data_IF_822261246502
#
_entry.id   IF_822261246502
#
_cell.length_a   1.000
_cell.length_b   1.000
_cell.length_c   1.000
_cell.angle_alpha   90.00
_cell.angle_beta   90.00
_cell.angle_gamma   90.00
#
_symmetry.space_group_name_H-M   'P 1'
#
loop_
_entity.id
_entity.type
_entity.pdbx_description
1 polymer ?
#
# COMPACT_ATOMS: atom_id res chain seq x y z
N UNK A 1 22.58 10.94 19.20
CA UNK A 1 23.35 10.25 17.93
C UNK A 1 22.76 9.06 17.69
N UNK A 2 22.62 8.12 18.44
CA UNK A 2 21.90 6.53 18.92
C UNK A 2 20.71 6.85 18.55
N UNK A 3 19.95 8.16 18.98
CA UNK A 3 18.45 8.29 19.07
C UNK A 3 18.32 8.84 17.69
N UNK A 4 18.65 9.14 16.69
CA UNK A 4 18.76 9.80 15.33
C UNK A 4 19.13 8.59 14.89
N UNK A 5 19.70 7.41 15.48
CA UNK A 5 20.24 6.34 14.32
C UNK A 5 19.02 5.30 14.52
N UNK A 6 18.42 5.89 15.49
CA UNK A 6 17.01 4.67 16.00
C UNK A 6 16.07 5.26 14.90
N UNK A 7 15.81 6.63 15.12
CA UNK A 7 14.37 7.36 14.26
C UNK A 7 14.76 6.96 12.78
N UNK A 8 16.29 6.21 12.29
CA UNK A 8 16.50 5.89 11.06
C UNK A 8 15.84 5.15 10.55
N UNK A 9 16.59 4.22 11.84
CA UNK A 9 16.15 2.96 11.61
C UNK A 9 14.61 2.11 11.03
N UNK A 10 13.91 3.16 12.37
CA UNK A 10 12.56 3.03 12.27
C UNK A 10 12.08 3.57 11.03
N UNK A 11 12.15 4.58 10.36
CA UNK A 11 11.73 5.16 9.03
C UNK A 11 12.23 4.31 7.69
N UNK A 12 13.56 3.67 8.11
CA UNK A 12 14.14 2.45 7.10
C UNK A 12 13.28 1.02 6.85
N UNK A 13 12.59 0.64 8.32
CA UNK A 13 12.00 -0.24 8.26
C UNK A 13 10.48 -0.45 8.09
N UNK A 14 9.86 1.06 8.03
CA UNK A 14 8.90 1.14 7.63
C UNK A 14 8.11 0.27 6.80
N UNK A 15 7.33 -0.39 7.14
CA UNK A 15 7.09 -2.13 6.11
C UNK A 15 6.46 -1.30 4.70
N UNK A 16 7.80 -1.40 3.60
CA UNK A 16 6.45 -1.54 2.28
C UNK A 16 5.71 -2.48 2.32
N UNK A 17 5.04 -3.39 2.76
CA UNK A 17 4.31 -4.56 2.36
C UNK A 17 3.28 -4.30 3.52
N UNK A 18 2.19 -3.90 3.14
CA UNK A 18 1.38 -3.79 4.31
C UNK A 18 -0.39 -4.57 4.16
N UNK A 19 -0.96 -5.14 4.98
CA UNK A 19 -2.23 -5.41 4.84
C UNK A 19 -3.24 -4.35 4.39
N UNK A 20 -4.38 -4.97 3.72
CA UNK A 20 -5.22 -4.44 3.59
C UNK A 20 -5.87 -3.28 4.26
N UNK A 21 -6.00 -3.47 5.28
CA UNK A 21 -6.57 -2.38 6.61
C UNK A 21 -5.85 -1.48 7.01
N UNK A 22 -4.51 -1.94 7.47
CA UNK A 22 -3.05 -1.25 7.53
C UNK A 22 -3.06 0.25 6.05
N UNK A 23 -3.26 -0.55 4.83
CA UNK A 23 -2.52 0.17 3.50
C UNK A 23 -3.62 1.73 3.35
N UNK A 24 -4.60 0.79 3.81
CA UNK A 24 -6.09 2.15 3.47
C UNK A 24 -5.98 2.83 4.49
N UNK A 25 -5.81 2.94 6.01
CA UNK A 25 -5.56 3.62 7.01
C UNK A 25 -4.31 4.08 6.49
N UNK A 26 -3.41 4.10 5.71
CA UNK A 26 -2.08 5.13 6.15
C UNK A 26 -2.89 6.15 4.21
N UNK A 27 -3.38 6.05 3.58
CA UNK A 27 -4.06 7.15 2.53
C UNK A 27 -5.55 7.32 2.97
N UNK A 28 -5.86 6.88 4.25
CA UNK A 28 -7.14 7.61 4.24
C UNK A 28 -8.62 6.52 3.77
N UNK A 29 -7.98 5.73 3.34
CA UNK A 29 -9.74 4.93 2.85
C UNK A 29 -9.94 3.99 4.01
N UNK A 30 -11.40 3.21 3.99
CA UNK A 30 -11.59 1.88 4.37
C UNK A 30 -11.19 1.19 4.09
N UNK A 31 -12.06 -0.05 4.27
CA UNK A 31 -11.01 -1.90 3.33
C UNK A 31 -11.70 -1.44 2.49
N UNK A 32 -13.34 -1.70 2.29
CA UNK A 32 -13.73 -1.44 0.88
C UNK A 32 -13.67 -0.74 -0.05
N UNK A 33 -13.21 0.43 0.15
CA UNK A 33 -12.50 1.96 -1.10
C UNK A 33 -11.03 0.93 -1.19
N UNK A 34 -10.40 0.35 -0.57
CA UNK A 34 -9.24 -0.33 -0.72
C UNK A 34 -8.80 -1.36 -1.70
N UNK A 35 -9.78 -1.83 -1.48
CA UNK A 35 -10.30 -3.20 -2.53
C UNK A 35 -10.56 -2.92 -3.91
N UNK A 36 -11.64 -1.88 -3.93
CA UNK A 36 -11.97 -0.56 -4.80
C UNK A 36 -10.71 -0.37 -5.75
N UNK A 37 -10.19 -0.03 -5.23
CA UNK A 37 -8.75 1.38 -5.75
C UNK A 37 -7.78 -0.01 -6.15
N UNK A 38 -7.67 -1.17 -5.70
CA UNK A 38 -6.55 -2.24 -6.31
C UNK A 38 -7.40 -2.82 -7.57
N UNK A 39 -9.00 -2.72 -7.66
CA UNK A 39 -9.30 -2.94 -8.78
C UNK A 39 -9.32 -2.04 -9.94
N UNK A 40 -9.67 -1.11 -9.57
CA UNK A 40 -9.64 0.47 -10.34
C UNK A 40 -8.01 0.83 -11.28
N UNK A 41 -6.78 -0.02 -10.21
CA UNK A 41 -5.60 0.47 -10.69
C UNK A 41 -5.04 -0.55 -11.94
N UNK A 42 -5.89 -1.92 -11.98
CA UNK A 42 -5.57 -2.62 -13.44
C UNK A 42 -4.17 -3.66 -13.03
N UNK A 43 -3.56 -3.55 -11.79
CA UNK A 43 -2.24 -4.23 -12.11
C UNK A 43 -1.58 -3.01 -10.97
N UNK A 44 -2.09 -1.88 -11.32
CA UNK A 44 -0.34 -1.01 -11.01
C UNK A 44 -0.48 -0.92 -10.11
N UNK A 45 -0.99 -1.32 -8.58
CA UNK A 45 -0.72 -1.48 -7.89
C UNK A 45 -0.29 -2.97 -7.24
N UNK A 46 0.61 -2.96 -7.15
CA UNK A 46 1.04 -4.69 -6.87
C UNK A 46 0.55 -5.00 -5.55
N UNK A 47 0.14 -6.34 -5.50
CA UNK A 47 -0.48 -6.84 -4.26
C UNK A 47 -0.44 -8.48 -4.54
N UNK A 48 -0.88 -9.11 -3.18
CA UNK A 48 -0.53 -10.92 -3.25
C UNK A 48 -1.74 -11.42 -2.06
N UNK A 49 -2.03 -12.59 -2.58
CA UNK A 49 -2.98 -12.91 -0.90
C UNK A 49 -1.00 -14.08 -0.16
N UNK A 50 -1.17 -13.83 0.63
CA UNK A 50 0.53 -14.62 1.22
C UNK A 50 -0.56 -16.00 2.12
N UNK A 51 -0.42 -17.26 1.43
CA UNK A 51 -0.86 -18.32 1.83
C UNK A 51 0.13 -19.05 2.81
N UNK A 52 0.10 -20.06 3.69
CA UNK A 52 0.69 -20.58 4.01
C UNK A 52 0.52 -22.36 3.33
N UNK A 53 1.75 -23.25 3.34
CA UNK A 53 1.49 -24.35 2.66
C UNK A 53 0.03 -25.08 3.13
N UNK A 54 -0.50 -24.81 3.83
CA UNK A 54 -1.28 -25.86 4.66
C UNK A 54 -2.90 -24.81 4.82
N UNK A 55 -2.82 -23.80 4.09
CA UNK A 55 -3.84 -22.81 4.44
C UNK A 55 -4.95 -22.29 3.24
N UNK A 56 -5.85 -22.51 2.94
CA UNK A 56 -6.54 -21.79 1.77
C UNK A 56 -6.14 -20.62 1.26
N UNK A 57 -6.27 -19.89 2.69
CA UNK A 57 -6.80 -18.04 2.55
C UNK A 57 -5.52 -18.01 4.02
N UNK A 58 -5.21 -16.00 3.11
CA UNK A 58 -4.26 -15.71 3.99
C UNK A 58 -4.51 -14.14 4.48
N UNK A 59 -3.47 -13.36 4.51
CA UNK A 59 -3.46 -11.95 4.26
C UNK A 59 -3.00 -11.49 2.75
N UNK A 60 -3.61 -10.47 2.54
CA UNK A 60 -3.91 -10.06 1.36
C UNK A 60 -2.55 -9.06 1.76
N UNK A 61 -1.72 -8.64 0.83
CA UNK A 61 -0.55 -7.73 1.19
C UNK A 61 -0.54 -6.35 0.21
N UNK A 62 0.07 -5.49 0.38
CA UNK A 62 0.04 -4.31 -0.59
C UNK A 62 1.06 -3.55 -0.64
N UNK A 63 1.89 -3.65 -1.56
CA UNK A 63 3.18 -2.79 -1.96
C UNK A 63 2.81 -1.18 -1.82
N UNK A 64 2.79 -0.86 -1.25
CA UNK A 64 2.78 0.53 -0.06
C UNK A 64 3.56 1.68 -1.72
N UNK A 65 5.01 1.09 -1.87
CA UNK A 65 5.20 2.06 -3.30
C UNK A 65 4.74 2.61 -3.80
N UNK A 66 3.90 1.23 -4.80
CA UNK A 66 3.21 1.15 -6.07
C UNK A 66 1.98 2.11 -5.71
N UNK A 67 1.23 1.89 -4.29
CA UNK A 67 0.34 2.49 -3.75
C UNK A 67 0.48 3.86 -4.27
N UNK A 68 1.37 4.53 -3.41
CA UNK A 68 1.94 6.00 -4.31
C UNK A 68 1.75 5.85 -5.20
N UNK A 69 2.21 5.90 -6.03
CA UNK A 69 2.79 6.13 -7.92
C UNK A 69 1.59 5.88 -8.03
N UNK A 70 0.83 5.25 -8.17
CA UNK A 70 -0.49 5.02 -8.67
C UNK A 70 -1.14 6.43 -8.17
N UNK A 71 -1.31 6.57 -7.08
CA UNK A 71 -2.03 7.77 -6.64
C UNK A 71 -1.25 9.15 -7.36
N UNK A 72 -0.63 9.50 -7.29
CA UNK A 72 0.03 10.57 -7.83
C UNK A 72 0.59 10.61 -9.48
N UNK A 73 -0.18 9.61 -10.17
CA UNK A 73 -0.49 9.48 -11.32
C UNK A 73 -1.83 10.11 -11.49
N UNK A 74 -2.52 9.45 -10.72
CA UNK A 74 -4.09 9.48 -10.69
C UNK A 74 -4.71 11.31 -10.52
N UNK A 75 -3.64 11.65 -9.54
CA UNK A 75 -3.26 13.22 -9.55
C UNK A 75 -3.28 14.01 -10.21
N UNK A 76 -1.87 13.71 -10.82
CA UNK A 76 -1.37 14.59 -12.08
C UNK A 76 -2.37 14.30 -13.25
N UNK A 77 -3.19 13.28 -13.54
CA UNK A 77 -3.93 13.38 -14.80
C UNK A 77 -4.74 14.10 -13.94
N UNK A 78 -5.61 14.46 -13.12
CA UNK A 78 -6.78 15.21 -12.65
C UNK A 78 -6.32 16.41 -12.62
N UNK A 79 -5.02 16.81 -12.17
CA UNK A 79 -4.66 18.12 -12.48
C UNK A 79 -5.05 18.63 -14.29
N UNK A 80 -4.27 18.12 -15.17
CA UNK A 80 -4.46 17.94 -15.96
C UNK A 80 -5.42 18.43 -17.04
N UNK A 81 -6.46 17.80 -16.59
CA UNK A 81 -7.92 17.69 -16.54
C UNK A 81 -8.62 19.02 -16.47
N UNK A 82 -7.99 19.76 -15.41
CA UNK A 82 -8.82 20.88 -14.98
C UNK A 82 -8.16 21.92 -15.42
#
# INVERSE_FOLDING_TARGET
>A
MKVDRETAVEETFRPEWARIKEAAARIGLKQTRMYELLEESNGAIRNFVLRSPRAERGPRLVYMPSVFEYLNRVCQEQEEKE
#
